data_IF_016752973457
#
_entry.id   IF_016752973457
#
_cell.length_a   1.000
_cell.length_b   1.000
_cell.length_c   1.000
_cell.angle_alpha   90.00
_cell.angle_beta   90.00
_cell.angle_gamma   90.00
#
_symmetry.space_group_name_H-M   'P 1'
#
loop_
_entity.id
_entity.type
_entity.pdbx_description
1 polymer ?
#
# COMPACT_ATOMS: atom_id res chain seq x y z
N UNK A 1 9.73 -18.63 2.07
CA UNK A 1 10.06 -18.70 1.17
C UNK A 1 10.03 -20.48 0.75
N UNK A 2 10.51 -21.18 1.66
CA UNK A 2 10.60 -22.73 1.25
C UNK A 2 9.05 -23.20 0.94
N UNK A 3 7.93 -22.70 1.62
CA UNK A 3 6.91 -23.31 1.71
C UNK A 3 6.13 -23.07 0.07
N UNK A 4 6.65 -21.85 -0.70
CA UNK A 4 5.83 -21.69 -1.99
C UNK A 4 6.47 -22.31 -2.75
N UNK A 5 8.23 -22.73 -2.68
CA UNK A 5 8.94 -23.49 -3.09
C UNK A 5 8.97 -24.68 -3.42
N UNK A 6 8.23 -25.39 -2.02
CA UNK A 6 8.74 -26.35 -2.15
C UNK A 6 6.84 -27.44 -2.26
N UNK A 7 6.14 -26.41 -2.37
CA UNK A 7 4.53 -26.46 -2.98
C UNK A 7 4.91 -26.70 -4.96
N UNK A 8 5.63 -25.67 -5.52
CA UNK A 8 5.74 -26.12 -6.74
C UNK A 8 7.08 -27.09 -7.29
N UNK A 9 7.64 -27.69 -6.53
CA UNK A 9 8.96 -28.58 -6.47
C UNK A 9 8.24 -29.98 -6.64
N UNK A 10 6.83 -30.30 -6.22
CA UNK A 10 6.53 -31.42 -5.62
C UNK A 10 5.27 -31.29 -7.55
N UNK A 11 5.71 -31.72 -8.68
CA UNK A 11 5.22 -31.85 -9.62
C UNK A 11 4.50 -32.86 -9.84
N UNK A 12 4.63 -34.11 -8.78
CA UNK A 12 4.26 -35.30 -8.70
C UNK A 12 2.91 -35.44 -7.55
N UNK A 13 2.85 -34.10 -6.83
CA UNK A 13 1.50 -34.35 -5.86
C UNK A 13 0.46 -33.64 -6.79
N UNK A 14 -0.91 -34.02 -6.74
CA UNK A 14 -1.62 -33.89 -7.10
C UNK A 14 -1.77 -32.59 -7.17
N UNK A 15 -2.53 -31.43 -7.94
CA UNK A 15 -2.12 -29.96 -7.56
C UNK A 15 -2.85 -29.49 -6.85
N UNK A 16 -3.39 -30.24 -6.21
CA UNK A 16 -4.73 -29.59 -5.29
C UNK A 16 -4.39 -30.26 -3.52
N UNK A 17 -3.44 -30.83 -3.37
CA UNK A 17 -3.41 -31.05 -2.10
C UNK A 17 -2.35 -31.98 -1.69
N UNK A 18 -2.09 -31.56 -0.16
CA UNK A 18 -1.23 -32.01 0.56
C UNK A 18 -1.75 -33.07 1.83
N UNK A 19 -0.55 -33.51 2.43
CA UNK A 19 -0.92 -34.41 3.23
C UNK A 19 -0.32 -33.74 4.21
N UNK A 20 -1.55 -34.03 5.51
CA UNK A 20 -1.42 -33.35 6.36
C UNK A 20 -0.62 -32.98 8.17
N UNK A 21 0.30 -34.43 7.48
CA UNK A 21 1.39 -33.99 8.40
C UNK A 21 2.24 -33.13 7.92
N UNK A 22 2.66 -33.43 6.67
CA UNK A 22 3.89 -32.19 6.07
C UNK A 22 3.67 -30.91 6.71
N UNK A 23 2.79 -29.73 7.58
CA UNK A 23 2.96 -28.58 8.07
C UNK A 23 2.72 -29.02 9.36
N UNK A 24 3.44 -27.72 10.02
CA UNK A 24 2.86 -27.23 11.42
C UNK A 24 1.37 -27.09 11.71
N UNK A 25 0.64 -27.77 12.62
CA UNK A 25 -0.41 -28.45 12.88
C UNK A 25 -1.94 -27.37 12.82
N UNK A 26 -1.35 -26.48 13.84
CA UNK A 26 -2.57 -25.49 14.18
C UNK A 26 -3.40 -24.53 13.24
N UNK A 27 -2.41 -23.97 12.57
CA UNK A 27 -3.27 -22.83 11.53
C UNK A 27 -3.91 -23.05 10.75
N UNK A 28 -3.51 -24.42 9.57
CA UNK A 28 -4.14 -24.93 8.61
C UNK A 28 -5.43 -25.81 8.77
N UNK A 29 -5.22 -26.47 10.42
CA UNK A 29 -6.52 -27.36 10.77
C UNK A 29 -7.39 -25.92 10.97
N UNK A 30 -7.20 -24.54 11.28
CA UNK A 30 -8.29 -24.04 11.72
C UNK A 30 -8.90 -23.27 9.92
N UNK A 31 -8.37 -24.07 9.15
CA UNK A 31 -8.99 -23.53 7.66
C UNK A 31 -9.99 -24.81 7.27
N UNK A 32 -9.73 -25.56 8.06
CA UNK A 32 -10.66 -26.83 7.03
C UNK A 32 -12.11 -26.92 7.33
N UNK A 33 -12.63 -26.36 6.13
CA UNK A 33 -14.37 -26.76 6.37
C UNK A 33 -14.79 -28.31 6.50
N UNK A 34 -15.70 -28.10 8.06
CA UNK A 34 -16.99 -29.35 8.24
C UNK A 34 -18.08 -28.70 7.59
N UNK A 35 -18.63 -29.81 6.56
CA UNK A 35 -19.81 -29.46 5.64
C UNK A 35 -20.76 -29.82 6.67
N UNK A 36 -20.84 -29.83 7.50
CA UNK A 36 -22.62 -29.99 9.20
C UNK A 36 -22.35 -28.12 9.38
N UNK A 37 -20.72 -27.53 9.31
CA UNK A 37 -21.39 -26.64 10.31
C UNK A 37 -21.28 -25.20 9.20
N UNK A 38 -20.91 -25.58 8.16
CA UNK A 38 -21.05 -25.11 6.92
C UNK A 38 -21.96 -24.91 6.15
N UNK A 39 -23.06 -25.99 6.17
CA UNK A 39 -24.90 -26.02 5.99
C UNK A 39 -24.94 -24.68 7.38
N UNK A 40 -25.15 -25.45 8.36
CA UNK A 40 -25.85 -24.42 9.72
C UNK A 40 -25.59 -22.91 9.11
N UNK A 41 -24.27 -22.64 9.30
CA UNK A 41 -23.76 -21.07 9.27
C UNK A 41 -23.90 -20.56 7.95
N UNK A 42 -23.93 -21.31 7.11
CA UNK A 42 -23.70 -20.72 5.46
C UNK A 42 -24.72 -20.81 4.84
N UNK A 43 -25.75 -21.84 5.05
CA UNK A 43 -26.60 -22.06 3.95
C UNK A 43 -27.95 -20.84 3.78
N UNK A 44 -27.76 -20.09 4.78
CA UNK A 44 -29.56 -19.03 4.94
C UNK A 44 -28.25 -17.73 3.98
N UNK A 45 -27.01 -17.45 3.93
CA UNK A 45 -26.35 -16.53 3.45
C UNK A 45 -25.53 -16.73 2.08
N UNK A 46 -25.80 -16.92 1.23
CA UNK A 46 -25.01 -17.45 0.04
C UNK A 46 -24.49 -16.46 -0.72
N UNK A 47 -24.50 -15.15 -0.34
CA UNK A 47 -23.59 -14.02 -0.47
C UNK A 47 -22.08 -14.33 -0.79
N UNK A 48 -21.40 -14.30 -2.16
CA UNK A 48 -20.10 -14.35 -2.05
C UNK A 48 -19.33 -15.64 -1.86
N UNK A 49 -19.93 -16.79 -1.60
CA UNK A 49 -18.82 -18.13 -1.03
C UNK A 49 -18.41 -17.61 0.34
N UNK A 50 -19.00 -17.17 1.25
CA UNK A 50 -18.27 -16.65 2.39
C UNK A 50 -17.85 -17.61 3.20
N UNK A 51 -18.54 -18.64 2.88
CA UNK A 51 -17.53 -19.61 4.27
C UNK A 51 -16.44 -20.78 3.55
N UNK A 52 -17.02 -20.55 2.32
CA UNK A 52 -15.22 -21.64 1.41
C UNK A 52 -14.16 -20.36 1.56
N UNK A 53 -14.38 -19.29 1.15
CA UNK A 53 -13.23 -18.07 1.69
C UNK A 53 -12.76 -18.46 3.15
N UNK A 54 -13.66 -18.58 4.11
CA UNK A 54 -13.34 -18.77 5.29
C UNK A 54 -12.63 -19.98 5.75
N UNK A 55 -13.22 -20.82 4.96
CA UNK A 55 -12.63 -22.32 5.31
C UNK A 55 -12.39 -23.11 4.15
N UNK A 56 -11.02 -22.72 3.19
CA UNK A 56 -11.04 -22.92 1.85
C UNK A 56 -9.97 -24.28 1.59
N UNK A 57 -10.07 -25.59 2.91
CA UNK A 57 -9.10 -26.70 2.97
C UNK A 57 -10.70 -27.86 3.06
N UNK A 58 -10.73 -28.86 2.67
CA UNK A 58 -11.24 -30.22 3.11
C UNK A 58 -10.46 -31.13 3.24
N UNK A 59 -10.59 -31.76 4.40
CA UNK A 59 -9.69 -33.12 4.61
C UNK A 59 -10.67 -34.64 4.10
N UNK A 60 -10.02 -35.30 3.28
CA UNK A 60 -10.11 -36.41 3.04
C UNK A 60 -9.06 -37.22 3.52
N UNK A 61 -9.78 -38.63 4.18
CA UNK A 61 -8.56 -39.31 5.13
C UNK A 61 -7.45 -38.34 5.88
N UNK A 62 -6.37 -38.62 5.46
CA UNK A 62 -5.08 -37.76 5.64
C UNK A 62 -4.31 -36.61 4.83
N UNK A 63 -5.40 -36.31 3.66
CA UNK A 63 -5.35 -35.71 2.34
C UNK A 63 -6.47 -33.93 3.00
N UNK A 64 -5.28 -33.01 2.87
CA UNK A 64 -5.68 -32.16 2.75
C UNK A 64 -5.92 -31.14 1.45
N UNK A 65 -7.05 -31.37 1.06
CA UNK A 65 -7.53 -30.52 -0.51
C UNK A 65 -8.16 -29.24 -0.52
N UNK A 66 -7.22 -28.05 -1.02
CA UNK A 66 -7.52 -27.03 -1.55
C UNK A 66 -8.63 -26.89 -2.38
N UNK A 67 -9.96 -26.27 -1.70
CA UNK A 67 -10.97 -25.74 -2.91
C UNK A 67 -10.34 -24.59 -3.77
N UNK A 68 -9.70 -24.09 -3.12
CA UNK A 68 -9.37 -22.72 -4.27
C UNK A 68 -8.09 -22.25 -3.80
N UNK A 69 -6.89 -21.71 -4.59
CA UNK A 69 -5.76 -21.43 -4.59
C UNK A 69 -5.82 -20.13 -3.42
N UNK A 70 -6.79 -18.72 -4.41
CA UNK A 70 -7.16 -17.67 -4.22
C UNK A 70 -7.93 -17.70 -3.02
N UNK A 71 -8.43 -18.49 -2.36
CA UNK A 71 -9.52 -18.22 -1.46
C UNK A 71 -8.07 -18.93 -0.15
N UNK A 72 -7.28 -19.78 -0.68
CA UNK A 72 -6.28 -19.90 0.51
C UNK A 72 -5.27 -18.65 0.91
N UNK A 73 -4.97 -18.21 -0.70
CA UNK A 73 -3.96 -16.76 -0.62
C UNK A 73 -4.75 -15.84 0.21
N UNK A 74 -6.04 -15.32 -0.18
CA UNK A 74 -6.66 -14.60 0.68
C UNK A 74 -6.75 -15.13 2.53
N UNK A 75 -7.44 -16.04 2.09
CA UNK A 75 -7.22 -16.46 3.94
C UNK A 75 -6.14 -16.21 4.97
N UNK A 76 -4.96 -16.26 4.29
CA UNK A 76 -3.23 -15.77 4.32
C UNK A 76 -3.30 -14.67 4.48
N UNK A 77 -3.46 -14.02 3.61
CA UNK A 77 -2.94 -12.37 3.33
C UNK A 77 -4.30 -11.47 4.54
N UNK A 78 -5.33 -11.79 3.89
CA UNK A 78 -6.48 -11.20 4.90
C UNK A 78 -7.41 -11.59 6.00
N UNK A 79 -7.16 -12.90 5.82
CA UNK A 79 -8.52 -13.42 6.95
C UNK A 79 -7.44 -14.10 8.26
N UNK A 80 -6.32 -13.70 8.35
CA UNK A 80 -5.59 -13.92 9.51
C UNK A 80 -5.79 -13.12 10.96
N UNK A 81 -5.88 -12.12 10.91
CA UNK A 81 -6.18 -10.27 11.44
C UNK A 81 -7.80 -10.25 11.75
N UNK A 82 -8.92 -11.26 10.87
CA UNK A 82 -9.97 -11.57 11.00
C UNK A 82 -10.04 -12.81 12.17
N UNK A 83 -9.26 -13.98 11.75
CA UNK A 83 -9.32 -14.87 12.84
C UNK A 83 -8.60 -14.66 14.46
N UNK A 84 -7.93 -13.76 13.98
CA UNK A 84 -6.53 -13.43 15.39
C UNK A 84 -8.15 -12.48 16.38
N UNK A 85 -8.90 -11.60 15.66
CA UNK A 85 -9.76 -10.63 16.12
C UNK A 85 -10.90 -11.75 16.82
N UNK A 86 -11.37 -12.79 15.81
CA UNK A 86 -12.50 -13.71 16.42
C UNK A 86 -12.11 -14.49 17.39
N UNK A 87 -11.14 -15.11 17.40
CA UNK A 87 -10.50 -16.32 18.12
C UNK A 87 -9.82 -16.01 19.45
N UNK A 88 -9.28 -14.67 19.57
CA UNK A 88 -9.07 -13.66 20.41
C UNK A 88 -9.82 -13.50 21.45
N UNK A 89 -9.15 -13.08 23.04
CA UNK A 89 -10.24 -12.19 23.69
C UNK A 89 -10.35 -11.06 23.42
N UNK A 90 -9.63 -10.46 22.14
CA UNK A 90 -9.15 -8.75 22.15
C UNK A 90 -10.71 -8.25 21.85
N UNK A 91 -11.60 -8.82 21.11
CA UNK A 91 -12.90 -8.47 20.86
C UNK A 91 -14.19 -8.14 21.93
N UNK A 92 -13.41 -8.81 23.74
CA UNK A 92 -14.20 -8.33 24.38
C UNK A 92 -13.68 -7.24 25.33
N UNK A 93 -12.86 -6.58 24.84
CA UNK A 93 -12.06 -5.18 25.67
C UNK A 93 -13.05 -4.20 24.68
N UNK A 94 -13.59 -3.47 25.50
CA UNK A 94 -14.25 -2.04 25.03
C UNK A 94 -13.66 -1.15 23.63
N UNK A 95 -12.38 -1.13 23.85
CA UNK A 95 -12.07 -0.58 22.93
C UNK A 95 -12.12 -1.05 21.44
N UNK A 96 -12.07 -2.16 21.36
CA UNK A 96 -12.22 -3.84 20.43
C UNK A 96 -13.16 -4.07 20.05
N UNK A 97 -14.31 -3.76 20.53
CA UNK A 97 -15.82 -4.63 20.51
C UNK A 97 -16.31 -5.15 18.93
N UNK A 98 -15.73 -4.00 17.96
CA UNK A 98 -15.96 -4.11 16.61
C UNK A 98 -14.93 -4.21 16.14
N UNK A 99 -14.67 -4.98 14.71
CA UNK A 99 -13.57 -5.75 14.25
C UNK A 99 -12.68 -4.29 13.26
N UNK A 100 -13.54 -3.31 12.42
CA UNK A 100 -13.14 -2.23 12.51
C UNK A 100 -12.31 -1.43 13.21
N UNK A 101 -12.64 -1.23 14.93
CA UNK A 101 -11.81 -0.55 15.26
C UNK A 101 -10.38 -0.95 15.53
N UNK A 102 -10.64 -2.38 15.58
CA UNK A 102 -9.64 -3.39 15.72
C UNK A 102 -8.44 -2.92 14.24
N UNK A 103 -9.14 -2.56 13.25
CA UNK A 103 -8.80 -2.59 12.29
C UNK A 103 -8.01 -1.44 11.85
N UNK A 104 -8.60 -0.19 12.38
CA UNK A 104 -7.90 0.88 12.51
C UNK A 104 -6.89 1.26 13.73
N UNK A 105 -6.88 0.73 14.54
CA UNK A 105 -5.87 0.44 15.42
C UNK A 105 -4.36 -0.46 14.93
N UNK A 106 -4.69 -1.30 14.11
CA UNK A 106 -3.83 -1.80 13.43
C UNK A 106 -2.80 -1.01 12.38
N UNK A 107 -4.22 -0.57 11.76
CA UNK A 107 -3.59 0.36 10.42
C UNK A 107 -2.61 1.86 11.06
N UNK A 108 -2.97 2.14 12.46
CA UNK A 108 -2.27 3.29 12.93
C UNK A 108 -0.69 2.77 13.67
N UNK A 109 -1.11 1.49 14.60
CA UNK A 109 -0.01 1.64 15.27
C UNK A 109 1.21 0.84 14.60
N UNK A 110 1.13 0.06 13.44
CA UNK A 110 1.55 -1.29 13.41
C UNK A 110 1.66 -0.64 11.63
N UNK A 111 1.10 -0.33 10.92
CA UNK A 111 1.31 0.04 9.49
C UNK A 111 2.23 1.43 9.00
N UNK A 112 1.17 2.65 10.10
CA UNK A 112 1.71 4.03 9.90
C UNK A 112 2.87 4.48 10.97
N UNK A 113 3.00 3.94 11.96
CA UNK A 113 3.77 4.76 12.76
C UNK A 113 5.25 3.64 13.09
N UNK A 114 4.78 2.29 12.59
CA UNK A 114 6.27 1.13 12.42
C UNK A 114 6.72 1.01 11.51
N UNK A 115 6.20 -0.01 10.75
CA UNK A 115 6.51 -0.14 9.40
C UNK A 115 6.65 0.82 8.66
N UNK A 116 5.42 1.59 7.97
CA UNK A 116 6.15 2.60 7.61
C UNK A 116 7.57 3.84 7.83
N UNK A 117 7.32 4.24 9.00
CA UNK A 117 8.48 5.15 9.30
C UNK A 117 9.61 4.40 9.09
N UNK A 118 9.84 3.45 9.42
CA UNK A 118 11.00 2.18 9.67
C UNK A 118 11.60 1.73 8.14
N UNK A 119 10.56 1.86 7.42
CA UNK A 119 10.75 1.36 5.51
C UNK A 119 11.37 2.92 4.98
N UNK A 120 10.67 4.11 5.49
CA UNK A 120 10.87 5.07 5.05
C UNK A 120 12.12 5.64 5.25
N UNK A 121 12.75 5.72 7.06
CA UNK A 121 13.85 6.15 7.26
C UNK A 121 14.99 5.21 6.32
N UNK A 122 14.81 4.10 6.02
CA UNK A 122 15.65 2.89 5.29
C UNK A 122 16.11 3.61 3.97
N UNK A 123 15.09 4.45 3.12
CA UNK A 123 15.32 4.98 1.88
C UNK A 123 15.95 6.04 1.95
N UNK A 124 15.43 6.97 2.77
CA UNK A 124 15.43 8.41 2.88
C UNK A 124 16.99 8.92 3.55
N UNK A 125 17.27 8.23 4.42
CA UNK A 125 18.52 9.10 5.29
C UNK A 125 19.59 8.87 4.31
N UNK A 126 20.04 10.13 4.15
CA UNK A 126 21.33 10.93 3.16
C UNK A 126 22.11 11.68 4.26
N UNK A 127 23.14 12.57 3.46
CA UNK A 127 23.81 13.60 4.37
C UNK A 127 23.24 15.01 4.04
N UNK A 128 22.58 15.48 5.40
CA UNK A 128 22.57 16.58 4.91
C UNK A 128 20.65 16.42 4.69
N UNK A 129 20.49 15.75 4.69
CA UNK A 129 18.74 15.70 4.27
C UNK A 129 17.98 15.93 5.66
N UNK A 130 17.00 16.04 5.93
CA UNK A 130 15.91 16.15 6.92
C UNK A 130 14.67 15.17 6.77
N UNK A 131 14.81 13.97 7.88
CA UNK A 131 13.15 14.00 7.74
C UNK A 131 12.74 13.43 8.91
N UNK A 132 11.04 13.96 9.00
CA UNK A 132 10.43 13.78 10.34
C UNK A 132 8.99 13.33 9.56
N UNK A 133 8.74 12.88 10.84
CA UNK A 133 7.53 11.97 10.68
C UNK A 133 6.23 12.82 11.94
N UNK A 134 5.41 12.16 12.15
CA UNK A 134 4.47 13.09 12.45
C UNK A 134 3.91 12.58 14.12
N UNK A 135 4.86 13.56 15.02
CA UNK A 135 5.06 13.33 16.39
C UNK A 135 3.83 13.89 17.00
N UNK A 136 2.45 13.29 16.49
CA UNK A 136 1.09 13.73 17.52
C UNK A 136 0.50 15.03 17.89
N UNK A 137 1.78 15.90 17.77
CA UNK A 137 2.02 17.08 18.55
C UNK A 137 1.65 18.09 17.47
N UNK A 138 1.96 18.60 16.23
CA UNK A 138 1.47 18.96 15.35
C UNK A 138 0.79 18.64 14.36
N UNK A 139 -0.31 19.55 14.67
CA UNK A 139 -1.78 19.11 13.82
C UNK A 139 -1.65 19.27 12.72
N UNK A 140 -2.07 18.51 11.42
CA UNK A 140 -1.87 18.20 10.01
C UNK A 140 -0.30 18.51 9.39
N UNK A 141 0.46 18.20 10.44
CA UNK A 141 1.93 17.42 9.58
C UNK A 141 1.50 15.91 8.88
N UNK A 142 2.04 16.22 7.74
CA UNK A 142 2.29 14.57 7.04
C UNK A 142 2.98 13.65 7.46
N UNK A 143 2.32 12.29 7.41
CA UNK A 143 2.71 11.43 7.98
C UNK A 143 4.76 10.84 7.83
N UNK A 144 5.11 10.90 6.80
CA UNK A 144 6.08 11.98 6.26
C UNK A 144 6.58 13.39 5.94
N UNK A 145 8.19 14.05 6.61
CA UNK A 145 8.47 15.33 5.73
C UNK A 145 9.48 14.76 5.35
N UNK A 146 10.51 15.02 4.31
CA UNK A 146 11.80 14.47 4.21
C UNK A 146 11.79 15.91 3.09
N UNK A 147 13.34 16.46 3.88
CA UNK A 147 13.64 17.55 1.89
C UNK A 147 15.35 16.96 2.15
N UNK A 148 15.80 17.41 0.95
CA UNK A 148 17.21 17.31 0.37
C UNK A 148 17.41 18.45 -0.51
N UNK A 149 17.68 19.45 -0.01
CA UNK A 149 18.17 20.38 -0.61
C UNK A 149 17.16 21.25 -1.08
N UNK A 150 16.63 21.55 -2.37
CA UNK A 150 15.70 22.38 -2.32
C UNK A 150 14.47 21.02 -3.12
N UNK A 151 14.72 19.81 -2.84
CA UNK A 151 13.62 18.99 -2.87
C UNK A 151 12.99 18.36 -1.83
N UNK A 152 11.39 18.74 -1.44
CA UNK A 152 10.82 18.13 -0.47
C UNK A 152 9.70 17.34 -0.90
N UNK A 153 9.65 15.77 -0.34
CA UNK A 153 8.83 15.15 -0.78
C UNK A 153 7.91 14.87 1.05
N UNK A 154 6.64 14.80 0.38
CA UNK A 154 5.38 14.80 1.66
C UNK A 154 4.76 13.55 1.51
N UNK A 155 4.81 12.96 1.80
CA UNK A 155 4.13 11.19 2.13
C UNK A 155 3.26 11.51 2.83
N UNK A 156 1.77 10.84 2.46
CA UNK A 156 0.49 10.23 3.32
C UNK A 156 0.17 8.61 3.03
N UNK A 157 0.13 8.51 4.29
CA UNK A 157 0.13 6.79 3.94
C UNK A 157 -1.54 6.48 4.42
N UNK A 158 -1.93 5.57 3.44
CA UNK A 158 -3.60 5.34 3.32
C UNK A 158 -3.78 4.05 3.55
N UNK A 159 -3.60 3.37 4.63
CA UNK A 159 -4.32 2.12 4.88
C UNK A 159 -5.56 1.59 4.81
N UNK A 160 -6.31 1.97 3.50
CA UNK A 160 -7.46 1.68 3.53
C UNK A 160 -7.98 0.50 2.79
N UNK A 161 -9.23 -0.17 3.08
CA UNK A 161 -9.36 -1.53 2.09
C UNK A 161 -10.51 -0.85 1.62
N UNK A 162 -10.56 -1.82 0.25
CA UNK A 162 -11.47 -1.47 -1.17
C UNK A 162 -12.95 -2.69 -0.70
N UNK A 163 -14.10 -2.20 -0.18
CA UNK A 163 -15.13 -3.10 0.58
C UNK A 163 -15.64 -4.04 -1.15
N UNK A 164 -15.48 -5.42 -0.35
CA UNK A 164 -15.54 -6.38 -1.47
C UNK A 164 -17.13 -5.88 -2.25
N UNK A 165 -18.19 -6.03 -1.50
CA UNK A 165 -19.60 -5.63 -1.84
C UNK A 165 -19.50 -4.62 -3.02
N UNK A 166 -18.36 -3.24 -3.05
CA UNK A 166 -18.59 -2.60 -3.99
C UNK A 166 -17.95 -3.33 -5.67
N UNK A 167 -16.84 -4.07 -5.10
CA UNK A 167 -16.12 -4.52 -6.45
C UNK A 167 -17.37 -5.28 -7.06
N UNK A 168 -17.94 -6.25 -6.26
CA UNK A 168 -19.26 -6.87 -6.81
C UNK A 168 -20.27 -5.63 -7.58
N UNK A 169 -20.59 -4.88 -7.30
CA UNK A 169 -21.40 -4.35 -7.84
C UNK A 169 -21.16 -3.87 -9.62
N UNK A 170 -20.00 -3.91 -10.00
CA UNK A 170 -19.75 -3.24 -11.59
C UNK A 170 -19.49 -2.16 -11.98
N UNK A 171 -20.30 -1.37 -11.06
CA UNK A 171 -20.58 0.15 -11.06
C UNK A 171 -19.00 0.68 -10.71
N UNK A 172 -18.66 1.60 -11.77
CA UNK A 172 -18.00 2.97 -12.10
C UNK A 172 -18.01 4.60 -11.03
N UNK A 173 -19.43 4.45 -10.91
CA UNK A 173 -19.73 5.40 -9.95
C UNK A 173 -19.90 5.17 -8.38
N UNK A 174 -20.02 3.55 -8.15
CA UNK A 174 -19.71 3.44 -6.59
C UNK A 174 -18.09 3.07 -6.37
N UNK A 175 -17.43 2.76 -7.46
CA UNK A 175 -15.86 2.54 -7.17
C UNK A 175 -15.44 3.91 -6.93
N UNK A 176 -15.55 5.15 -7.52
CA UNK A 176 -15.28 6.29 -7.80
C UNK A 176 -16.04 6.90 -6.38
N UNK A 177 -16.99 6.79 -5.75
CA UNK A 177 -17.93 6.95 -4.66
C UNK A 177 -16.54 6.70 -3.47
N UNK A 178 -16.18 5.39 -3.27
CA UNK A 178 -15.34 4.67 -2.16
C UNK A 178 -13.96 5.30 -2.78
N UNK A 179 -13.56 5.17 -4.05
CA UNK A 179 -12.05 6.51 -3.65
C UNK A 179 -12.08 8.06 -3.20
N UNK A 180 -13.04 8.21 -3.73
CA UNK A 180 -13.39 9.61 -3.31
C UNK A 180 -13.73 9.80 -1.50
N UNK A 181 -14.49 8.85 -1.18
CA UNK A 181 -14.61 8.98 0.28
C UNK A 181 -12.74 8.51 1.01
N UNK A 182 -12.34 7.63 0.48
CA UNK A 182 -11.27 6.91 1.14
C UNK A 182 -9.88 8.15 0.63
N UNK A 183 -9.56 8.78 -0.58
CA UNK A 183 -8.58 9.59 -0.89
C UNK A 183 -8.95 10.79 -1.31
N UNK A 184 -10.02 11.12 -1.71
CA UNK A 184 -10.24 12.84 -2.06
C UNK A 184 -11.31 13.19 -1.07
N UNK A 185 -11.75 12.88 -0.30
CA UNK A 185 -12.85 13.42 0.36
C UNK A 185 -12.24 15.25 1.16
N UNK A 186 -13.16 15.62 2.02
CA UNK A 186 -12.36 17.36 2.08
C UNK A 186 -11.71 17.06 3.34
N UNK A 187 -11.77 16.17 4.39
CA UNK A 187 -10.14 15.67 5.40
C UNK A 187 -9.77 14.86 5.32
N UNK A 188 -9.55 14.08 4.37
CA UNK A 188 -8.20 12.92 3.95
C UNK A 188 -7.64 13.18 2.62
N UNK A 189 -6.47 12.32 2.67
CA UNK A 189 -5.80 11.76 1.23
C UNK A 189 -5.14 13.25 0.42
N UNK A 190 -5.82 13.27 -0.54
CA UNK A 190 -5.55 14.68 -1.24
C UNK A 190 -5.55 15.85 -0.65
N UNK A 191 -6.32 16.39 0.46
CA UNK A 191 -6.80 16.93 0.74
C UNK A 191 -6.17 17.93 2.32
N UNK A 192 -5.68 16.60 2.79
CA UNK A 192 -4.59 16.65 3.58
C UNK A 192 -3.21 16.96 2.79
N UNK A 193 -2.78 16.54 1.91
CA UNK A 193 -1.54 17.41 1.19
C UNK A 193 -1.69 18.69 0.97
N UNK A 194 -3.16 18.93 0.42
CA UNK A 194 -3.05 20.45 0.23
C UNK A 194 -3.26 21.11 1.84
N UNK A 195 -3.60 21.03 2.61
CA UNK A 195 -2.88 21.78 3.89
C UNK A 195 -1.69 21.54 4.28
N UNK A 196 -0.95 20.41 3.73
CA UNK A 196 0.75 20.47 4.48
C UNK A 196 1.05 21.51 3.25
N UNK A 197 0.53 21.73 2.03
CA UNK A 197 1.15 22.80 1.23
C UNK A 197 1.08 24.03 1.09
N UNK A 198 0.02 24.08 2.00
CA UNK A 198 -0.87 25.54 2.34
C UNK A 198 0.18 26.29 3.88
N UNK A 199 0.78 25.15 4.57
CA UNK A 199 1.63 25.43 5.48
C UNK A 199 3.00 25.44 5.14
N UNK A 200 3.54 24.71 3.78
CA UNK A 200 4.83 24.85 3.14
C UNK A 200 4.80 26.17 3.12
N UNK A 201 3.99 26.41 2.10
CA UNK A 201 3.92 28.14 1.47
C UNK A 201 4.51 29.29 3.02
N UNK A 202 4.23 28.86 3.80
CA UNK A 202 4.09 29.69 4.84
C UNK A 202 5.50 29.73 5.63
N UNK A 203 6.18 28.48 5.98
CA UNK A 203 7.10 27.77 6.73
C UNK A 203 7.49 26.65 6.78
N UNK A 204 8.85 26.04 6.65
CA UNK A 204 9.64 24.81 6.71
C UNK A 204 8.49 24.11 7.39
N UNK A 205 8.40 22.61 7.54
CA UNK A 205 7.84 21.64 8.56
C UNK A 205 9.37 21.34 9.36
N UNK A 206 10.13 22.36 10.05
CA UNK A 206 11.29 22.01 10.53
C UNK A 206 11.63 22.84 11.61
N UNK A 207 12.55 23.01 12.80
CA UNK A 207 13.11 23.92 13.51
C UNK A 207 13.69 25.38 12.93
N UNK A 208 13.77 25.20 12.28
CA UNK A 208 14.23 26.42 11.15
C UNK A 208 13.64 26.87 10.31
N UNK A 209 13.74 28.21 10.03
CA UNK A 209 12.52 28.86 9.31
C UNK A 209 13.26 28.73 7.79
N UNK A 210 12.82 29.40 7.04
CA UNK A 210 13.81 29.80 5.80
C UNK A 210 14.97 30.54 5.41
N UNK A 211 14.54 31.54 5.81
CA UNK A 211 15.57 32.29 6.23
C UNK A 211 16.97 32.32 7.26
N UNK A 212 16.61 31.03 8.08
CA UNK A 212 17.71 30.30 8.84
C UNK A 212 18.41 28.89 8.29
N UNK A 213 17.37 28.10 6.84
CA UNK A 213 18.03 27.71 6.01
C UNK A 213 18.50 28.31 4.50
N UNK A 214 18.30 29.77 4.59
CA UNK A 214 18.91 29.88 3.54
C UNK A 214 17.86 30.00 2.09
N UNK A 215 16.71 29.77 2.20
CA UNK A 215 15.86 28.89 0.94
C UNK A 215 14.76 29.66 1.15
N UNK A 216 14.60 29.92 -0.17
CA UNK A 216 13.01 30.51 -0.39
C UNK A 216 11.69 29.50 -0.76
N UNK A 217 11.21 29.84 -0.54
CA UNK A 217 9.54 29.05 -0.63
C UNK A 217 9.58 28.60 -2.21
N UNK A 218 9.53 29.86 -2.77
CA UNK A 218 9.60 29.81 -4.19
C UNK A 218 10.91 29.13 -5.53
N UNK A 219 11.72 28.33 -4.60
CA UNK A 219 12.79 27.84 -5.18
C UNK A 219 12.72 26.06 -4.95
N UNK A 220 11.63 26.12 -4.15
CA UNK A 220 11.27 24.44 -3.61
C UNK A 220 10.86 23.75 -4.86
N UNK A 221 11.45 22.68 -4.94
CA UNK A 221 10.20 21.73 -6.04
C UNK A 221 9.56 20.40 -5.01
N UNK A 222 8.22 20.30 -4.76
CA UNK A 222 7.81 19.58 -3.98
C UNK A 222 6.70 18.33 -5.19
N UNK A 223 7.28 16.97 -4.01
CA UNK A 223 6.51 16.09 -4.72
C UNK A 223 5.43 15.18 -3.32
N UNK A 224 4.52 15.53 -3.77
CA UNK A 224 3.55 14.90 -3.08
C UNK A 224 3.09 13.36 -3.81
N UNK A 225 3.26 12.65 -1.93
CA UNK A 225 3.27 11.25 -2.90
C UNK A 225 2.08 10.53 -1.65
N UNK A 226 1.62 9.85 -1.98
CA UNK A 226 0.34 9.01 -1.09
C UNK A 226 0.56 7.76 -1.64
N UNK A 227 0.64 6.91 -0.18
CA UNK A 227 1.32 5.37 0.04
C UNK A 227 -0.02 4.75 0.05
N UNK A 228 -0.52 3.58 -0.17
CA UNK A 228 -2.07 2.62 -0.39
C UNK A 228 -1.18 1.41 0.06
N UNK A 229 -2.35 0.50 0.39
CA UNK A 229 -2.02 -0.84 1.02
C UNK A 229 -2.14 -1.74 0.23
N UNK A 230 -3.20 -1.60 -0.48
CA UNK A 230 -4.48 -2.98 -1.20
C UNK A 230 -4.21 -2.76 -2.35
N UNK A 231 -3.81 -3.94 -3.23
CA UNK A 231 -3.46 -3.89 -4.21
C UNK A 231 -4.65 -3.48 -5.36
N UNK A 232 -5.91 -3.38 -5.32
CA UNK A 232 -7.11 -2.89 -6.23
C UNK A 232 -6.35 -2.03 -6.72
N UNK A 233 -6.17 -0.59 -5.63
CA UNK A 233 -5.52 0.49 -6.11
C UNK A 233 -4.51 0.56 -7.48
N UNK A 234 -3.73 -0.36 -7.11
CA UNK A 234 -3.15 -0.86 -8.90
C UNK A 234 -3.47 -0.50 -10.15
N UNK A 235 -5.12 -1.00 -9.88
CA UNK A 235 -5.47 -0.73 -10.89
C UNK A 235 -5.76 0.41 -12.38
N UNK A 236 -5.47 0.16 -13.21
CA UNK A 236 -5.23 1.57 -14.44
C UNK A 236 -6.27 2.57 -13.94
N UNK A 237 -5.75 3.71 -14.01
CA UNK A 237 -6.78 4.82 -14.63
C UNK A 237 -7.23 5.52 -12.92
N UNK A 238 -6.91 4.84 -11.59
CA UNK A 238 -7.41 5.32 -10.12
C UNK A 238 -5.98 6.02 -9.82
N UNK A 239 -4.98 6.26 -10.48
CA UNK A 239 -3.61 6.80 -10.32
C UNK A 239 -3.95 8.67 -10.99
N UNK A 240 -4.43 8.23 -12.66
CA UNK A 240 -4.72 9.51 -13.23
C UNK A 240 -5.85 9.99 -12.74
N UNK A 241 -7.08 9.67 -12.37
CA UNK A 241 -8.36 10.30 -11.56
C UNK A 241 -7.43 10.88 -10.52
N UNK A 242 -6.76 10.18 -9.33
CA UNK A 242 -5.91 10.93 -8.15
C UNK A 242 -5.37 12.09 -8.50
N UNK A 243 -4.76 12.08 -9.41
CA UNK A 243 -4.27 12.95 -9.77
C UNK A 243 -4.42 14.35 -10.82
N UNK A 244 -5.61 14.15 -11.38
CA UNK A 244 -6.37 15.41 -11.96
C UNK A 244 -7.38 15.46 -10.62
N UNK A 245 -8.00 15.27 -9.86
CA UNK A 245 -8.47 15.80 -8.76
C UNK A 245 -7.85 16.21 -7.77
N UNK A 246 -6.29 16.05 -7.56
CA UNK A 246 -5.11 16.85 -6.76
C UNK A 246 -4.76 18.27 -7.47
N UNK A 247 -4.86 17.90 -8.92
CA UNK A 247 -4.39 19.14 -9.77
C UNK A 247 -5.30 20.24 -9.70
N UNK A 248 -6.88 20.02 -9.86
CA UNK A 248 -7.57 20.57 -9.67
C UNK A 248 -8.44 21.67 -8.11
N UNK A 249 -7.38 20.59 -7.30
CA UNK A 249 -7.00 21.46 -6.09
C UNK A 249 -5.96 22.59 -5.69
N UNK A 250 -5.15 21.78 -6.29
CA UNK A 250 -4.00 23.00 -6.36
C UNK A 250 -4.05 24.40 -7.09
N UNK A 251 -4.65 24.14 -8.31
CA UNK A 251 -5.13 25.18 -8.92
C UNK A 251 -6.39 26.23 -8.29
N UNK A 252 -7.23 25.36 -7.74
CA UNK A 252 -8.36 26.30 -6.73
C UNK A 252 -7.84 27.36 -5.72
N UNK A 253 -6.71 26.62 -5.26
CA UNK A 253 -5.90 26.96 -3.99
C UNK A 253 -4.78 27.73 -4.24
N UNK A 254 -4.77 28.09 -6.02
CA UNK A 254 -3.44 29.27 -6.11
C UNK A 254 -2.33 28.90 -5.76
N UNK A 255 -1.99 27.29 -5.46
CA UNK A 255 -0.72 26.92 -5.10
C UNK A 255 0.55 27.07 -5.80
N UNK A 256 0.33 26.92 -7.52
CA UNK A 256 0.75 26.67 -8.59
C UNK A 256 2.34 28.12 -8.31
N UNK A 257 1.69 28.74 -8.16
CA UNK A 257 2.95 30.39 -7.62
C UNK A 257 3.45 30.05 -6.65
N UNK A 258 3.32 29.55 -5.71
CA UNK A 258 4.30 29.47 -4.13
C UNK A 258 5.41 28.33 -4.30
N UNK A 259 5.27 27.63 -5.36
CA UNK A 259 6.99 27.24 -5.48
C UNK A 259 7.45 27.30 -6.77
N UNK A 260 8.45 26.65 -6.89
CA UNK A 260 9.16 26.42 -7.83
C UNK A 260 8.57 25.63 -9.09
N UNK A 261 7.57 24.38 -8.17
CA UNK A 261 6.88 23.47 -9.03
C UNK A 261 6.57 22.23 -8.22
N UNK A 262 5.22 22.27 -8.09
CA UNK A 262 4.68 20.96 -7.63
C UNK A 262 4.54 20.11 -8.13
N UNK A 263 4.82 18.87 -8.43
CA UNK A 263 5.05 17.83 -9.22
C UNK A 263 3.35 17.20 -8.76
N UNK A 264 3.37 16.37 -10.15
CA UNK A 264 1.87 15.60 -9.60
C UNK A 264 1.97 14.24 -8.73
N UNK A 265 0.84 14.24 -8.28
CA UNK A 265 0.84 13.37 -7.04
C UNK A 265 1.16 11.97 -7.63
N UNK A 266 1.84 11.30 -7.00
CA UNK A 266 2.89 9.79 -7.10
C UNK A 266 1.94 9.14 -6.09
N UNK A 267 1.18 7.96 -6.69
CA UNK A 267 0.42 6.77 -6.13
C UNK A 267 1.40 5.51 -5.74
N UNK A 268 1.67 4.84 -4.57
CA UNK A 268 2.51 3.95 -4.83
C UNK A 268 2.26 3.05 -3.63
N UNK A 269 2.38 2.16 -4.10
CA UNK A 269 1.71 0.82 -3.19
C UNK A 269 2.79 0.95 -2.11
N UNK A 270 2.71 0.39 -0.71
CA UNK A 270 3.72 0.14 0.33
C UNK A 270 4.39 -1.28 0.10
N UNK A 271 3.81 -2.07 -1.33
CA UNK A 271 4.48 -3.25 -1.08
C UNK A 271 5.34 -2.86 -1.63
N UNK A 272 6.16 -1.74 -2.48
CA UNK A 272 6.89 -1.13 -3.94
C UNK A 272 8.18 -1.46 -2.61
N UNK A 273 7.90 -0.36 -1.54
CA UNK A 273 9.11 -0.17 -0.65
C UNK A 273 9.59 -1.49 -0.25
N UNK A 274 8.68 -2.54 0.48
CA UNK A 274 9.04 -3.53 1.34
C UNK A 274 9.51 -4.75 0.03
N UNK A 275 9.11 -4.79 -1.31
CA UNK A 275 9.99 -5.62 -2.54
C UNK A 275 11.36 -5.23 -2.92
N UNK A 276 11.67 -4.22 -2.43
CA UNK A 276 12.92 -3.40 -2.99
C UNK A 276 14.10 -2.92 -1.43
N UNK A 277 13.15 -3.60 -0.46
CA UNK A 277 14.24 -3.06 0.84
C UNK A 277 15.92 -3.40 0.89
N UNK A 278 15.69 -4.75 0.38
CA UNK A 278 17.83 -5.13 0.27
C UNK A 278 18.24 -4.16 -0.39
N UNK A 279 17.50 -3.00 -1.71
CA UNK A 279 18.26 -2.20 -2.32
C UNK A 279 18.04 -0.42 -2.00
N UNK A 280 17.67 -0.44 -0.99
CA UNK A 280 16.97 0.76 -0.86
C UNK A 280 17.75 2.03 -1.17
N UNK A 281 19.59 1.56 -0.71
CA UNK A 281 20.84 2.77 -0.92
C UNK A 281 20.81 3.10 -2.67
N UNK A 282 20.27 2.30 -3.30
CA UNK A 282 20.18 2.86 -4.86
C UNK A 282 19.18 2.91 -5.36
N UNK A 283 18.43 3.94 -4.55
CA UNK A 283 17.08 4.47 -4.92
C UNK A 283 17.36 5.72 -4.71
N UNK A 284 17.63 6.37 -5.99
CA UNK A 284 17.52 7.91 -6.47
C UNK A 284 15.39 8.43 -7.02
N UNK A 285 14.83 8.21 -5.90
CA UNK A 285 13.50 8.26 -5.41
C UNK A 285 13.26 9.55 -6.39
N UNK A 286 14.01 10.66 -6.38
CA UNK A 286 13.50 11.68 -7.37
C UNK A 286 13.66 11.41 -8.37
N UNK A 287 14.65 10.65 -9.23
CA UNK A 287 14.75 10.11 -10.61
C UNK A 287 13.68 9.14 -10.82
N UNK A 288 12.79 7.92 -10.12
CA UNK A 288 12.46 7.35 -10.64
C UNK A 288 10.75 7.90 -10.63
N UNK A 289 10.46 9.06 -9.56
CA UNK A 289 9.39 9.46 -10.37
C UNK A 289 9.12 10.51 -11.01
N UNK A 290 10.45 11.10 -11.56
CA UNK A 290 10.49 12.21 -12.43
C UNK A 290 10.19 11.18 -13.84
N UNK A 291 10.20 10.03 -13.81
CA UNK A 291 10.94 9.21 -15.13
C UNK A 291 9.19 8.42 -15.17
N UNK A 292 8.51 7.86 -14.08
CA UNK A 292 7.25 7.61 -14.23
C UNK A 292 6.57 9.04 -14.88
N UNK A 293 6.68 10.12 -14.48
CA UNK A 293 5.55 11.41 -14.62
C UNK A 293 5.69 11.83 -15.98
N UNK A 294 6.79 11.45 -16.39
CA UNK A 294 7.28 11.82 -18.12
C UNK A 294 7.29 11.02 -18.92
N UNK A 295 7.30 9.62 -18.43
CA UNK A 295 6.80 8.65 -19.24
C UNK A 295 5.52 8.63 -19.77
N UNK A 296 4.50 8.63 -18.89
CA UNK A 296 2.67 9.18 -18.48
C UNK A 296 2.73 10.33 -19.86
N UNK A 297 3.29 11.09 -19.43
CA UNK A 297 3.06 12.68 -20.36
C UNK A 297 3.62 12.15 -21.74
N UNK A 298 4.37 11.33 -22.11
CA UNK A 298 5.11 11.14 -23.21
C UNK A 298 4.45 10.57 -23.96
N UNK A 299 3.90 9.04 -23.30
CA UNK A 299 2.97 8.30 -24.01
C UNK A 299 1.30 9.04 -24.20
N UNK A 300 1.40 10.01 -23.14
CA UNK A 300 -0.69 10.44 -23.58
C UNK A 300 0.17 11.19 -24.76
N UNK A 301 0.98 12.39 -25.15
CA UNK A 301 1.57 13.08 -26.17
C UNK A 301 1.20 11.85 -27.76
N UNK A 302 1.82 10.75 -27.21
CA UNK A 302 1.78 9.96 -28.34
C UNK A 302 0.39 9.59 -28.74
N UNK A 303 -0.33 9.26 -27.65
CA UNK A 303 -1.87 8.71 -27.89
C UNK A 303 -2.50 9.88 -28.43
N UNK A 304 -2.34 11.60 -28.34
CA UNK A 304 -3.10 12.36 -28.83
C UNK A 304 -3.08 12.37 -30.37
N UNK A 305 -1.75 11.92 -30.79
CA UNK A 305 -1.44 11.81 -32.11
C UNK A 305 -1.87 10.87 -32.95
N UNK A 306 -1.96 9.33 -32.38
CA UNK A 306 -1.86 7.95 -32.96
C UNK A 306 -3.40 7.45 -32.30
N UNK A 307 -3.97 7.80 -31.80
CA UNK A 307 -5.28 7.43 -30.70
C UNK A 307 -5.28 6.06 -30.91
N UNK A 308 -4.23 5.24 -30.12
CA UNK A 308 -3.96 3.70 -30.25
C UNK A 308 -4.69 3.48 -28.82
N UNK A 309 -5.16 2.33 -28.72
CA UNK A 309 -6.00 1.72 -27.31
C UNK A 309 -4.53 1.20 -26.52
N UNK A 310 -3.71 0.61 -27.20
CA UNK A 310 -2.30 0.36 -26.15
C UNK A 310 -1.65 1.77 -25.23
N UNK A 311 -1.75 2.50 -26.02
CA UNK A 311 -0.97 3.44 -25.36
C UNK A 311 -1.77 3.92 -24.51
N UNK A 312 -3.08 4.03 -24.95
CA UNK A 312 -4.20 4.69 -23.61
C UNK A 312 -3.74 4.11 -22.28
N UNK A 313 -3.72 2.53 -22.31
CA UNK A 313 -3.65 1.77 -21.39
C UNK A 313 -2.53 1.99 -20.54
N UNK A 314 -1.49 1.65 -21.72
CA UNK A 314 -0.14 1.85 -20.78
C UNK A 314 -0.07 3.67 -20.14
N UNK A 315 0.08 4.65 -20.31
CA UNK A 315 -0.52 5.79 -19.82
C UNK A 315 -0.98 5.67 -18.42
N UNK A 316 -2.18 4.79 -18.27
CA UNK A 316 -2.88 4.73 -16.97
C UNK A 316 -2.26 3.43 -16.03
N UNK A 317 -1.08 3.18 -16.26
CA UNK A 317 -0.48 2.16 -15.89
C UNK A 317 0.20 3.26 -14.50
N UNK A 318 0.35 1.53 -13.33
CA UNK A 318 0.73 2.34 -12.43
C UNK A 318 2.21 2.68 -11.76
N UNK A 319 2.60 3.23 -11.03
CA UNK A 319 3.84 3.64 -10.81
C UNK A 319 4.75 2.91 -10.72
N UNK A 320 4.74 1.39 -10.09
CA UNK A 320 5.45 0.31 -9.95
C UNK A 320 5.62 -0.26 -11.51
N UNK A 321 4.68 0.01 -12.40
CA UNK A 321 5.09 -0.34 -14.35
C UNK A 321 5.95 0.26 -14.05
N UNK A 322 6.02 1.25 -14.35
CA UNK A 322 7.36 2.35 -14.69
C UNK A 322 8.35 2.36 -13.67
N UNK A 323 8.17 2.20 -12.48
CA UNK A 323 9.40 1.83 -11.87
C UNK A 323 10.22 1.10 -12.71
N UNK A 324 9.51 -0.62 -12.40
CA UNK A 324 10.35 -1.88 -13.19
C UNK A 324 10.73 -1.44 -14.29
N UNK A 325 10.41 -0.82 -15.60
CA UNK A 325 10.76 -0.15 -16.51
C UNK A 325 11.99 0.52 -16.23
N UNK A 326 12.23 1.64 -15.09
CA UNK A 326 13.28 2.47 -15.09
C UNK A 326 14.22 1.35 -14.54
N UNK A 327 14.24 0.57 -13.68
CA UNK A 327 14.95 -0.70 -13.17
C UNK A 327 15.82 -1.10 -14.75
N UNK A 328 14.86 -2.00 -15.27
CA UNK A 328 15.15 -2.55 -16.45
C UNK A 328 16.35 -1.15 -17.25
N UNK A 329 15.40 -0.17 -17.34
CA UNK A 329 16.42 0.65 -18.47
C UNK A 329 18.25 1.01 -17.94
N UNK A 330 18.02 1.07 -16.78
CA UNK A 330 19.29 0.96 -16.03
C UNK A 330 19.83 0.14 -15.22
N UNK A 331 19.90 -0.75 -15.65
CA UNK A 331 20.51 -2.17 -15.22
C UNK A 331 20.38 -2.60 -13.68
N UNK A 332 19.28 -2.23 -12.94
CA UNK A 332 18.78 -2.36 -11.69
C UNK A 332 17.96 -3.51 -11.63
N UNK A 333 17.96 -4.51 -10.83
CA UNK A 333 16.96 -5.53 -10.69
C UNK A 333 16.41 -5.34 -9.70
N UNK A 334 14.83 -6.16 -10.24
CA UNK A 334 13.85 -5.80 -9.33
C UNK A 334 13.99 -6.29 -7.61
N UNK A 335 13.91 -6.22 -6.29
CA UNK A 335 14.18 -6.35 -5.49
C UNK A 335 13.30 -7.68 -5.26
N UNK A 336 13.94 -8.84 -4.06
CA UNK A 336 12.53 -9.65 -3.72
C UNK A 336 12.46 -9.19 -2.32
N UNK A 337 11.20 -9.35 -1.51
CA UNK A 337 10.84 -9.18 -0.55
C UNK A 337 11.34 -10.27 0.49
N UNK A 338 12.22 -9.93 1.08
CA UNK A 338 13.39 -10.79 2.02
C UNK A 338 12.72 -10.38 3.18
N UNK A 339 11.66 -11.63 3.85
CA UNK A 339 11.13 -11.42 5.24
C UNK A 339 12.16 -11.41 6.13
N UNK A 340 13.33 -11.74 5.90
CA UNK A 340 14.54 -11.48 6.99
C UNK A 340 14.93 -9.62 6.99
N UNK A 341 14.86 -9.25 6.09
CA UNK A 341 15.51 -8.00 6.07
C UNK A 341 14.07 -7.34 6.60
N UNK A 342 12.67 -7.75 6.63
CA UNK A 342 11.87 -7.23 7.21
C UNK A 342 11.54 -7.45 8.69
N UNK A 343 11.97 -8.66 9.02
CA UNK A 343 12.09 -9.37 10.61
C UNK A 343 13.35 -8.45 11.18
N UNK A 344 14.48 -8.50 10.86
CA UNK A 344 15.92 -7.57 11.14
C UNK A 344 15.26 -6.15 11.60
N UNK A 345 14.42 -5.51 10.39
CA UNK A 345 14.26 -4.27 10.65
C UNK A 345 12.77 -3.83 11.32
N UNK A 346 11.93 -4.24 11.52
CA UNK A 346 10.93 -4.76 12.92
C UNK A 346 11.32 -5.20 14.04
N UNK A 347 12.41 -5.90 14.54
CA UNK A 347 13.49 -6.39 14.84
C UNK A 347 12.18 -7.28 15.90
N UNK A 348 11.79 -8.17 15.07
CA UNK A 348 11.03 -9.16 15.71
C UNK A 348 11.56 -10.07 15.89
N UNK A 349 13.27 -10.53 16.13
CA UNK A 349 13.78 -11.61 16.05
C UNK A 349 14.40 -11.39 17.79
N UNK A 350 14.33 -10.22 18.09
CA UNK A 350 14.76 -9.95 19.52
C UNK A 350 14.36 -10.77 20.46
N UNK A 351 13.44 -11.70 20.66
CA UNK A 351 12.52 -12.03 21.57
C UNK A 351 12.08 -13.47 21.40
N UNK A 352 12.42 -14.39 19.45
CA UNK A 352 11.96 -15.67 19.67
C UNK A 352 12.80 -16.40 20.44
N UNK A 353 12.78 -17.67 20.97
CA UNK A 353 13.55 -18.68 21.67
C UNK A 353 14.39 -19.15 20.39
N UNK A 354 15.67 -19.33 20.57
CA UNK A 354 16.83 -19.75 19.58
C UNK A 354 16.24 -20.85 19.18
#
# INVERSE_FOLDING_TARGET
>A
MHFLENAWKHKNSKPFGFKEKDFDYTLFKSFILEPKEYQKKYSLDKKNYTGLKDKPLIRIKENLIVINWNFICNKLYEGLIFDFYNNSDINKTTKFSKFVNFKNYIAYEVTEKKLFRKIIETYLVKNKSVLKFDDENIEGFPDAYYRYGKYIFVFEIKDAYFPANTISTYSHEKIKEVIDLKYNSKSKGTSQLIKVLKKLKQKPLENKDYSQLKIKSKNLVIYPIMIFTDEIFESPGFNKYLIEEFNQKIEKEKLDNSFKQIKNLTFINLSFFINNLDRAKEFEFKNIIDYFHNSIRNIEKKNQKLRSIDLFHESNSSFEYFAEKYFNKNNIEFGKPIFKEISELLELTKSLPD
#
